data_IF_018640228389
#
_entry.id   IF_018640228389
#
_cell.length_a   1.000
_cell.length_b   1.000
_cell.length_c   1.000
_cell.angle_alpha   90.00
_cell.angle_beta   90.00
_cell.angle_gamma   90.00
#
_symmetry.space_group_name_H-M   'P 1'
#
loop_
_entity.id
_entity.type
_entity.pdbx_description
1 polymer ?
#
# COMPACT_ATOMS: atom_id res chain seq x y z
N UNK A 1 -31.66 6.10 39.96
CA UNK A 1 -32.71 5.33 39.55
C UNK A 1 -33.45 5.64 38.41
N UNK A 2 -33.69 4.79 37.74
CA UNK A 2 -34.42 4.15 36.61
C UNK A 2 -32.98 3.26 35.66
N UNK A 3 -33.59 1.56 35.75
CA UNK A 3 -33.30 0.91 34.66
C UNK A 3 -33.44 0.73 33.84
N UNK A 4 -33.33 1.22 32.69
CA UNK A 4 -33.77 0.63 31.65
C UNK A 4 -33.09 -0.82 31.08
N UNK A 5 -33.58 -1.91 30.82
CA UNK A 5 -34.17 -3.37 30.20
C UNK A 5 -33.61 -3.32 28.47
N UNK A 6 -32.16 -3.75 28.89
CA UNK A 6 -32.19 -4.05 27.12
C UNK A 6 -32.66 -4.77 26.61
N UNK A 7 -33.94 -5.18 26.06
CA UNK A 7 -34.78 -6.36 25.74
C UNK A 7 -33.59 -6.90 24.76
N UNK A 8 -33.09 -7.89 25.01
CA UNK A 8 -32.28 -8.82 23.43
C UNK A 8 -33.58 -10.01 22.61
N UNK A 9 -33.60 -8.81 21.35
CA UNK A 9 -34.76 -9.83 20.61
C UNK A 9 -33.34 -11.00 20.35
N UNK A 10 -33.90 -12.55 20.57
CA UNK A 10 -33.35 -13.85 20.24
C UNK A 10 -33.46 -14.34 19.06
N UNK A 11 -33.49 -13.42 18.12
CA UNK A 11 -33.73 -13.93 16.38
C UNK A 11 -33.22 -13.55 15.54
N UNK A 12 -31.93 -13.18 15.84
CA UNK A 12 -30.65 -13.07 14.52
C UNK A 12 -29.78 -13.92 14.45
N UNK A 13 -29.87 -14.75 13.78
CA UNK A 13 -28.81 -15.83 13.31
C UNK A 13 -27.63 -14.94 12.90
N UNK A 14 -26.86 -14.60 14.07
CA UNK A 14 -25.56 -14.23 13.87
C UNK A 14 -24.49 -15.34 13.41
N UNK A 15 -24.73 -15.89 12.03
CA UNK A 15 -23.73 -16.81 11.70
C UNK A 15 -22.50 -16.08 11.83
N UNK A 16 -21.82 -16.10 12.61
CA UNK A 16 -20.26 -15.75 13.06
C UNK A 16 -19.51 -16.81 11.90
N UNK A 17 -19.74 -15.37 10.71
CA UNK A 17 -18.33 -16.15 10.00
C UNK A 17 -16.63 -15.89 10.47
N UNK A 18 -15.92 -17.16 10.83
CA UNK A 18 -15.07 -17.36 11.31
C UNK A 18 -14.06 -16.81 10.57
N UNK A 19 -14.08 -16.71 9.05
CA UNK A 19 -12.97 -16.04 8.38
C UNK A 19 -12.55 -13.93 8.61
N UNK A 20 -12.92 -13.46 9.16
CA UNK A 20 -13.45 -12.60 9.80
C UNK A 20 -11.84 -12.49 10.83
N UNK A 21 -11.45 -13.44 11.35
CA UNK A 21 -10.31 -13.74 13.00
C UNK A 21 -8.80 -13.92 12.02
N UNK A 22 -8.73 -14.05 11.26
CA UNK A 22 -7.11 -15.16 10.84
C UNK A 22 -6.45 -13.71 9.69
N UNK A 23 -5.81 -13.02 10.50
CA UNK A 23 -4.66 -11.98 10.08
C UNK A 23 -3.76 -12.68 8.68
N UNK A 24 -3.98 -12.74 7.75
CA UNK A 24 -2.73 -13.27 6.86
C UNK A 24 -1.37 -13.14 7.08
N UNK A 25 -0.62 -13.66 6.90
CA UNK A 25 0.95 -13.56 7.20
C UNK A 25 1.54 -12.33 6.23
N UNK A 26 1.00 -11.88 5.73
CA UNK A 26 1.52 -10.73 5.27
C UNK A 26 0.75 -9.34 6.16
N UNK A 27 -0.63 -9.41 6.35
CA UNK A 27 -1.16 -8.35 7.47
C UNK A 27 -0.05 -8.76 9.05
N UNK A 28 0.55 -9.49 9.38
CA UNK A 28 0.63 -9.57 10.54
C UNK A 28 2.48 -9.19 10.48
N UNK A 29 2.83 -9.43 9.42
CA UNK A 29 4.31 -8.89 8.68
C UNK A 29 4.09 -7.22 9.01
N UNK A 30 3.46 -6.59 8.53
CA UNK A 30 3.26 -5.01 8.08
C UNK A 30 2.81 -4.50 9.80
N UNK A 31 2.21 -5.03 9.90
CA UNK A 31 2.12 -4.20 12.07
C UNK A 31 3.05 -4.83 12.48
N UNK A 32 3.52 -5.68 12.79
CA UNK A 32 5.04 -5.74 13.45
C UNK A 32 5.84 -4.60 12.47
N UNK A 33 5.83 -4.00 11.49
CA UNK A 33 7.10 -3.21 10.76
C UNK A 33 6.06 -1.85 11.33
N UNK A 34 4.29 -1.40 11.09
CA UNK A 34 4.02 -0.40 11.43
C UNK A 34 4.64 -0.59 13.19
N UNK A 35 4.03 -1.38 14.20
CA UNK A 35 4.50 -0.83 15.65
C UNK A 35 6.47 -0.58 16.20
N UNK A 36 7.25 -1.12 14.79
CA UNK A 36 8.62 -1.06 15.11
C UNK A 36 8.93 0.74 14.63
N UNK A 37 8.22 1.20 13.86
CA UNK A 37 8.01 2.70 13.32
C UNK A 37 7.22 3.25 14.45
N UNK A 38 6.40 2.85 15.10
CA UNK A 38 5.63 3.67 15.93
C UNK A 38 6.72 3.57 17.24
N UNK A 39 7.45 2.66 17.08
CA UNK A 39 8.15 2.42 18.37
C UNK A 39 9.42 3.15 18.33
N UNK A 40 10.18 3.47 17.73
CA UNK A 40 11.07 4.53 16.66
C UNK A 40 10.89 5.81 16.86
N UNK A 41 9.00 6.28 16.35
CA UNK A 41 9.00 7.28 16.12
C UNK A 41 9.19 8.21 17.88
N UNK A 42 8.18 7.52 18.75
CA UNK A 42 8.05 7.60 20.35
C UNK A 42 9.22 7.59 20.44
N UNK A 43 10.93 7.30 20.54
CA UNK A 43 11.97 7.36 20.90
C UNK A 43 12.39 8.53 20.40
N UNK A 44 12.04 9.03 18.97
CA UNK A 44 12.75 10.19 18.18
C UNK A 44 11.89 11.52 18.57
N UNK A 45 10.74 11.49 19.07
CA UNK A 45 9.86 12.81 19.77
C UNK A 45 9.14 13.20 17.80
N UNK A 46 9.25 12.11 17.44
CA UNK A 46 8.92 12.11 15.66
C UNK A 46 6.81 11.58 15.82
N UNK A 47 6.44 12.17 14.84
CA UNK A 47 4.67 12.04 14.44
C UNK A 47 5.20 10.92 13.20
N UNK A 48 4.64 9.59 13.80
CA UNK A 48 4.44 8.38 13.06
C UNK A 48 3.44 8.82 11.45
N UNK A 49 2.87 10.09 11.39
CA UNK A 49 2.29 10.03 10.24
C UNK A 49 3.23 11.51 9.57
N UNK A 50 4.58 11.56 9.96
CA UNK A 50 5.87 11.73 9.00
C UNK A 50 6.57 10.84 8.79
N UNK A 51 6.11 9.67 8.63
CA UNK A 51 6.64 8.53 7.96
C UNK A 51 5.99 7.80 6.99
N UNK A 52 6.30 7.66 5.42
CA UNK A 52 5.81 7.40 4.69
C UNK A 52 6.20 6.02 4.58
N UNK A 53 5.62 4.64 5.06
CA UNK A 53 5.88 3.30 4.87
C UNK A 53 5.91 3.12 3.32
N UNK A 54 6.82 2.85 2.49
CA UNK A 54 6.79 2.53 0.91
C UNK A 54 6.94 0.86 0.88
N UNK A 55 5.87 -0.43 0.66
CA UNK A 55 5.85 -1.42 0.76
C UNK A 55 6.56 -2.30 -0.81
N UNK A 56 7.91 -2.45 -1.12
CA UNK A 56 8.64 -3.03 -1.90
C UNK A 56 7.83 -4.24 -2.79
N UNK A 57 7.81 -4.14 -3.91
CA UNK A 57 6.75 -5.24 -4.83
C UNK A 57 7.66 -5.91 -5.44
N UNK A 58 9.28 -5.79 -5.93
CA UNK A 58 9.50 -6.13 -6.61
C UNK A 58 9.80 -7.77 -7.09
N UNK A 59 9.12 -8.14 -5.91
CA UNK A 59 9.65 -9.98 -6.18
C UNK A 59 8.01 -10.77 -5.62
N UNK A 60 7.09 -9.96 -5.43
CA UNK A 60 5.87 -9.93 -4.88
C UNK A 60 4.88 -10.82 -6.37
N UNK A 61 3.79 -11.49 -6.31
CA UNK A 61 3.11 -12.08 -7.04
C UNK A 61 1.85 -10.51 -7.00
N UNK A 62 1.07 -10.99 -7.98
CA UNK A 62 0.29 -9.37 -7.95
C UNK A 62 -0.98 -10.11 -6.92
N UNK A 63 -1.29 -10.76 -6.60
CA UNK A 63 -2.19 -11.52 -5.70
C UNK A 63 -1.32 -10.53 -3.94
N UNK A 64 -0.26 -11.06 -4.02
CA UNK A 64 0.53 -10.16 -2.91
C UNK A 64 0.29 -8.92 -2.72
N UNK A 65 0.38 -8.45 -4.14
CA UNK A 65 0.13 -6.47 -4.16
C UNK A 65 -1.12 -6.27 -4.25
N UNK A 66 -2.44 -6.88 -4.53
CA UNK A 66 -3.79 -6.82 -4.41
C UNK A 66 -3.90 -6.89 -2.98
N UNK A 67 -3.64 -7.66 -1.99
CA UNK A 67 -4.07 -7.90 -0.97
C UNK A 67 -3.18 -6.89 -0.24
N UNK A 68 -1.81 -6.60 -0.45
CA UNK A 68 -1.46 -5.00 0.00
C UNK A 68 -2.57 -3.93 -0.17
N UNK A 69 -2.85 -3.95 -1.25
CA UNK A 69 -3.73 -2.87 -1.72
C UNK A 69 -5.16 -2.68 -0.80
N UNK A 70 -5.68 -4.25 -0.82
CA UNK A 70 -6.82 -4.33 -0.08
C UNK A 70 -6.45 -3.92 1.40
N UNK A 71 -5.25 -3.62 1.80
CA UNK A 71 -4.62 -3.56 3.37
C UNK A 71 -4.98 -2.29 3.86
N UNK A 72 -5.53 -1.37 2.78
CA UNK A 72 -5.18 0.12 2.65
C UNK A 72 -3.85 0.93 2.23
N UNK A 73 -2.79 0.03 2.11
CA UNK A 73 -1.52 0.51 1.33
C UNK A 73 -1.49 1.13 -0.20
N UNK A 74 -1.17 2.18 0.19
CA UNK A 74 -1.18 2.96 -1.20
C UNK A 74 0.02 3.50 -1.97
N UNK A 75 1.34 3.08 -0.93
CA UNK A 75 3.09 3.54 -1.71
C UNK A 75 3.87 2.12 -1.77
N UNK A 76 3.34 2.07 -3.43
CA UNK A 76 4.47 0.76 -3.96
C UNK A 76 5.73 0.96 -4.40
N UNK A 77 6.63 0.42 -4.36
CA UNK A 77 8.03 0.53 -4.78
C UNK A 77 8.82 -0.18 -5.49
N UNK A 78 8.54 -0.20 -7.59
CA UNK A 78 9.17 -1.33 -8.44
C UNK A 78 10.53 -0.78 -8.45
N UNK A 79 11.55 -1.75 -8.55
CA UNK A 79 12.95 -1.29 -9.38
C UNK A 79 13.34 -1.89 -10.60
N UNK A 80 12.16 -1.84 -11.64
CA UNK A 80 12.42 -2.17 -13.13
C UNK A 80 11.43 -2.02 -13.73
N UNK A 81 11.82 -0.82 -14.52
CA UNK A 81 10.66 0.12 -14.98
C UNK A 81 9.57 -0.42 -16.13
N UNK A 82 10.26 -2.00 -16.86
CA UNK A 82 8.67 -2.85 -17.45
C UNK A 82 7.94 -3.63 -16.88
N UNK A 83 8.31 -3.70 -14.81
CA UNK A 83 7.44 -4.32 -13.88
C UNK A 83 6.67 -3.38 -13.62
N UNK A 84 7.40 -2.26 -13.00
CA UNK A 84 6.37 -1.61 -12.56
C UNK A 84 5.38 -0.89 -14.15
N UNK A 85 5.45 -0.73 -15.31
CA UNK A 85 4.71 -0.32 -15.98
C UNK A 85 2.96 -1.27 -15.86
N UNK A 86 3.85 -2.96 -16.32
CA UNK A 86 2.94 -3.90 -15.71
C UNK A 86 2.16 -4.23 -14.73
N UNK A 87 2.78 -3.88 -13.56
CA UNK A 87 1.67 -3.99 -12.06
C UNK A 87 1.33 -3.00 -11.78
N UNK A 88 1.89 -2.12 -12.27
CA UNK A 88 0.73 -0.58 -12.15
C UNK A 88 -0.79 -0.80 -12.97
N UNK A 89 -0.48 -1.22 -14.13
CA UNK A 89 -1.70 -1.43 -15.03
C UNK A 89 -2.66 -2.50 -14.62
N UNK A 90 -2.14 -3.64 -13.61
CA UNK A 90 -2.66 -4.77 -13.29
C UNK A 90 -3.47 -4.10 -11.60
N UNK A 91 -2.61 -3.56 -11.31
CA UNK A 91 -3.71 -2.94 -10.21
C UNK A 91 -4.27 -1.81 -10.19
N UNK A 92 -4.21 -0.97 -11.40
CA UNK A 92 -5.29 -0.09 -11.66
C UNK A 92 -6.62 -0.99 -12.09
N UNK A 93 -6.61 -1.93 -13.06
CA UNK A 93 -7.90 -2.57 -13.41
C UNK A 93 -8.18 -3.14 -12.13
N UNK A 94 -7.36 -3.76 -11.32
CA UNK A 94 -8.09 -4.08 -9.55
C UNK A 94 -8.68 -2.96 -8.97
N UNK A 95 -8.00 -1.99 -8.83
CA UNK A 95 -8.95 -0.77 -8.16
C UNK A 95 -9.66 -0.38 -8.87
N UNK A 96 -10.39 -0.64 -10.55
CA UNK A 96 -11.38 -0.54 -11.17
C UNK A 96 -12.77 -1.10 -10.97
N UNK A 97 -12.34 -2.59 -10.67
CA UNK A 97 -13.22 -3.31 -10.25
C UNK A 97 -14.01 -3.31 -8.95
N UNK A 98 -13.10 -2.68 -7.90
CA UNK A 98 -13.42 -2.73 -6.60
C UNK A 98 -13.52 -1.09 -6.32
N UNK A 99 -13.82 -0.13 -7.11
CA UNK A 99 -14.51 1.27 -7.44
C UNK A 99 -15.42 1.65 -6.49
N UNK A 100 -16.73 0.44 -5.70
CA UNK A 100 -17.84 0.98 -4.87
C UNK A 100 -17.20 0.73 -3.55
N UNK A 101 -15.66 -0.42 -3.30
CA UNK A 101 -15.29 -0.64 -1.83
C UNK A 101 -14.54 0.92 -1.81
N UNK A 102 -15.14 1.55 -0.16
CA UNK A 102 -14.73 2.43 0.48
C UNK A 102 -13.60 2.59 1.46
N UNK A 103 -13.27 1.54 1.65
CA UNK A 103 -11.96 0.63 2.53
C UNK A 103 -11.05 0.66 1.79
N UNK A 104 -10.73 0.58 0.38
CA UNK A 104 -9.61 0.44 -0.70
C UNK A 104 -9.05 1.97 -0.82
N UNK A 105 -8.05 2.07 -1.49
CA UNK A 105 -7.31 3.34 -1.59
C UNK A 105 -7.77 3.68 -3.26
N UNK A 106 -8.43 4.72 -3.41
CA UNK A 106 -8.49 5.35 -4.68
C UNK A 106 -7.37 5.39 -5.71
N UNK A 107 -6.42 5.34 -5.17
CA UNK A 107 -4.92 5.58 -6.20
C UNK A 107 -3.98 5.32 -5.58
N UNK A 108 -2.85 4.29 -6.26
CA UNK A 108 -1.70 3.93 -5.71
C UNK A 108 -0.36 4.99 -6.60
N UNK A 109 0.46 5.35 -5.61
CA UNK A 109 1.70 6.21 -5.68
C UNK A 109 3.05 4.85 -5.87
N UNK A 110 3.23 5.16 -7.22
CA UNK A 110 4.39 4.02 -7.53
C UNK A 110 5.62 4.60 -7.04
N UNK A 111 6.34 4.46 -6.68
CA UNK A 111 7.77 4.50 -6.54
C UNK A 111 8.43 3.97 -7.26
N UNK A 112 9.30 4.50 -8.31
CA UNK A 112 11.20 3.82 -9.14
C UNK A 112 12.25 3.89 -7.80
N UNK A 113 12.04 2.69 -7.63
CA UNK A 113 13.21 2.52 -6.30
C UNK A 113 14.97 1.80 -6.69
N UNK A 114 14.60 1.55 -8.20
CA UNK A 114 15.76 0.96 -9.26
C UNK A 114 16.33 1.79 -9.77
N UNK A 115 17.77 1.68 -10.09
CA UNK A 115 18.27 2.31 -11.24
C UNK A 115 17.59 2.98 -12.06
N UNK A 116 17.78 4.03 -12.62
CA UNK A 116 16.81 4.69 -13.84
C UNK A 116 17.92 5.16 -15.07
N UNK A 117 17.97 4.64 -15.61
CA UNK A 117 18.75 5.27 -17.14
C UNK A 117 18.08 6.31 -17.86
N UNK A 118 18.61 7.24 -18.40
CA UNK A 118 17.57 8.25 -18.97
C UNK A 118 17.12 8.14 -20.08
N UNK A 119 17.21 7.21 -20.32
CA UNK A 119 16.66 6.49 -21.96
C UNK A 119 15.31 5.92 -21.84
N UNK A 120 14.86 5.35 -20.29
CA UNK A 120 14.08 4.62 -19.50
C UNK A 120 13.16 5.88 -19.19
N UNK A 121 13.26 7.29 -18.70
CA UNK A 121 12.91 8.07 -18.01
C UNK A 121 11.13 8.46 -18.63
N UNK A 122 11.18 8.71 -19.52
CA UNK A 122 9.96 9.04 -20.15
C UNK A 122 8.92 7.57 -20.09
N UNK A 123 9.36 6.34 -19.96
CA UNK A 123 8.85 5.41 -19.54
C UNK A 123 8.12 5.65 -18.35
N UNK A 124 8.92 5.99 -17.54
CA UNK A 124 8.67 6.01 -15.84
C UNK A 124 7.47 6.91 -15.68
N UNK A 125 8.02 8.00 -15.97
CA UNK A 125 7.42 9.22 -15.87
C UNK A 125 5.47 9.34 -16.11
N UNK A 126 5.16 8.40 -16.50
CA UNK A 126 3.50 8.51 -16.61
C UNK A 126 3.08 7.64 -15.57
N UNK A 127 4.14 6.91 -15.02
CA UNK A 127 3.32 5.87 -14.07
C UNK A 127 4.44 6.53 -12.69
N UNK A 128 5.08 6.03 -12.70
CA UNK A 128 5.92 6.91 -11.36
C UNK A 128 5.59 8.02 -10.48
N UNK A 129 5.19 8.20 -9.43
CA UNK A 129 4.62 9.50 -8.36
C UNK A 129 6.38 9.80 -7.70
N UNK A 130 7.05 9.15 -7.42
CA UNK A 130 8.35 9.60 -6.77
C UNK A 130 9.84 8.55 -7.62
N UNK A 131 10.60 9.27 -7.60
CA UNK A 131 12.08 8.01 -8.09
C UNK A 131 13.10 8.79 -7.10
N UNK A 132 13.44 7.55 -6.80
CA UNK A 132 14.62 7.75 -5.15
C UNK A 132 15.94 7.70 -5.76
N UNK A 133 16.28 7.31 -7.01
CA UNK A 133 17.40 6.57 -7.58
C UNK A 133 18.20 8.29 -8.79
N UNK A 134 17.70 9.38 -8.57
CA UNK A 134 18.17 10.25 -9.13
C UNK A 134 19.81 10.79 -8.68
N UNK A 135 20.72 10.12 -9.40
CA UNK A 135 22.24 9.90 -9.09
C UNK A 135 23.03 11.02 -9.93
N UNK A 136 22.34 11.63 -11.03
CA UNK A 136 23.41 12.73 -11.71
C UNK A 136 22.29 13.71 -12.20
N UNK A 137 23.02 15.15 -12.58
CA UNK A 137 22.49 15.92 -12.94
C UNK A 137 22.08 15.76 -14.70
N UNK A 138 22.65 15.23 -15.15
CA UNK A 138 21.89 14.84 -16.54
C UNK A 138 20.77 14.13 -16.28
N UNK A 139 20.72 12.89 -15.62
CA UNK A 139 19.71 12.07 -15.24
C UNK A 139 18.37 13.44 -14.49
N UNK A 140 18.26 14.19 -13.62
CA UNK A 140 17.35 14.94 -13.24
C UNK A 140 17.08 15.90 -14.48
N UNK A 141 18.14 16.57 -15.08
CA UNK A 141 17.05 17.22 -16.78
C UNK A 141 16.68 16.54 -17.39
N UNK A 142 16.87 15.09 -17.42
CA UNK A 142 15.85 14.19 -18.47
C UNK A 142 14.25 14.13 -17.73
N UNK A 143 14.24 13.79 -16.31
CA UNK A 143 13.01 14.11 -15.28
C UNK A 143 12.25 15.55 -15.45
N UNK A 144 12.84 16.48 -15.73
CA UNK A 144 12.41 17.77 -15.46
C UNK A 144 11.72 18.20 -16.73
#
# INVERSE_FOLDING_TARGET
MLSECLVLNEDEDFSFHPQLLQMTKLAERIERVKETIASACARSRREVEDVRLVIVTKSAGIEEIEEVVRLGFNHLGENRVLQLKKVAGQVAEFLQQHADDSTMPKTVHWHMIGHLLRNKVRQVLPTASLIHSVDTLRLAEEIN
#
